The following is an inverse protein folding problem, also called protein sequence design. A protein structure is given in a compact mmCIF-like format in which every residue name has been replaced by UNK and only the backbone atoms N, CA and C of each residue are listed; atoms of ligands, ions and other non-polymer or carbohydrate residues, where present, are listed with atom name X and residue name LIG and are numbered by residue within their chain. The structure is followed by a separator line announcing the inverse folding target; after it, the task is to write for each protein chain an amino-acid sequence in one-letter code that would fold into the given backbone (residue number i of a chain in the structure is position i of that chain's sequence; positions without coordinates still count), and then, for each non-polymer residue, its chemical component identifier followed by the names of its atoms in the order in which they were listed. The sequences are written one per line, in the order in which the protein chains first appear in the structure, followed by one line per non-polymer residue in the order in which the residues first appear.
data_IF_710654139008
#
_entry.id   IF_710654139008
#
_cell.length_a   1.000
_cell.length_b   1.000
_cell.length_c   1.000
_cell.angle_alpha   90.00
_cell.angle_beta   90.00
_cell.angle_gamma   90.00
#
_symmetry.space_group_name_H-M   'P 1'
#
loop_
_entity.id
_entity.type
_entity.pdbx_description
1 polymer ?
#
# COMPACT_ATOMS: atom_id res chain seq x y z
N UNK A 1 -14.18 -22.65 -13.91
CA UNK A 1 -13.90 -23.31 -12.01
C UNK A 1 -14.84 -22.44 -11.11
N UNK A 2 -15.24 -23.13 -9.81
CA UNK A 2 -16.30 -22.32 -9.30
C UNK A 2 -15.87 -22.40 -7.81
N UNK A 3 -16.16 -21.49 -7.13
CA UNK A 3 -15.42 -21.49 -5.52
C UNK A 3 -16.17 -22.35 -5.02
N UNK A 4 -15.94 -22.79 -3.48
CA UNK A 4 -16.64 -23.27 -2.47
C UNK A 4 -18.15 -23.15 -2.63
N UNK A 5 -18.52 -21.80 -2.95
CA UNK A 5 -20.13 -21.36 -2.42
C UNK A 5 -20.58 -21.29 -3.90
N UNK A 6 -20.13 -22.08 -5.29
CA UNK A 6 -20.61 -22.08 -6.59
C UNK A 6 -20.35 -21.03 -7.35
N UNK A 7 -19.71 -19.82 -6.83
CA UNK A 7 -19.70 -18.75 -7.45
C UNK A 7 -18.24 -18.95 -8.61
N UNK A 8 -18.23 -18.64 -9.64
CA UNK A 8 -16.87 -18.69 -10.95
C UNK A 8 -15.31 -17.25 -10.30
N UNK A 9 -14.72 -18.49 -10.51
CA UNK A 9 -13.14 -17.99 -10.01
C UNK A 9 -12.65 -17.00 -11.31
N UNK A 10 -11.58 -16.20 -10.78
CA UNK A 10 -11.23 -15.69 -11.81
C UNK A 10 -9.84 -16.98 -12.47
N UNK A 11 -9.59 -17.96 -11.88
CA UNK A 11 -8.94 -19.06 -12.58
C UNK A 11 -9.09 -19.09 -14.32
N UNK A 12 -10.41 -19.29 -14.37
CA UNK A 12 -10.78 -19.58 -16.20
C UNK A 12 -10.44 -18.97 -16.66
N UNK A 13 -11.01 -17.12 -16.09
CA UNK A 13 -10.03 -15.96 -17.03
C UNK A 13 -8.81 -15.90 -17.01
N UNK A 14 -8.25 -15.41 -15.72
CA UNK A 14 -6.44 -15.51 -16.08
C UNK A 14 -6.24 -16.63 -16.88
N UNK A 15 -6.39 -18.12 -16.91
CA UNK A 15 -6.26 -19.09 -18.05
C UNK A 15 -6.44 -18.64 -19.59
N UNK A 16 -7.49 -18.39 -19.92
CA UNK A 16 -7.65 -17.77 -20.98
C UNK A 16 -7.25 -16.28 -21.51
N UNK A 17 -6.85 -15.68 -20.22
CA UNK A 17 -5.78 -14.55 -20.89
C UNK A 17 -4.63 -15.10 -20.87
N UNK A 18 -4.20 -15.96 -20.42
CA UNK A 18 -2.50 -16.10 -20.70
C UNK A 18 -2.35 -17.23 -21.71
N UNK A 19 -3.49 -17.79 -21.91
CA UNK A 19 -3.57 -18.36 -23.77
C UNK A 19 -3.63 -17.37 -24.54
N UNK A 20 -4.59 -16.57 -24.58
CA UNK A 20 -4.77 -15.09 -25.41
C UNK A 20 -3.56 -14.43 -25.86
N UNK A 21 -2.66 -13.98 -24.85
CA UNK A 21 -1.09 -13.85 -24.94
C UNK A 21 -0.43 -14.31 -25.57
N UNK A 22 -0.02 -16.10 -25.18
CA UNK A 22 0.30 -16.81 -26.10
C UNK A 22 -0.12 -17.10 -27.90
N UNK A 23 -1.19 -16.70 -28.44
CA UNK A 23 -1.53 -17.14 -29.27
C UNK A 23 -1.50 -15.81 -30.25
N UNK A 24 -1.38 -14.39 -29.37
CA UNK A 24 -1.18 -12.44 -29.88
C UNK A 24 0.48 -13.27 -30.13
N UNK A 25 1.15 -13.75 -29.11
CA UNK A 25 2.70 -14.30 -29.69
C UNK A 25 2.89 -14.82 -30.91
N UNK A 26 2.51 -15.82 -31.05
CA UNK A 26 2.56 -16.61 -31.81
C UNK A 26 2.00 -16.28 -33.28
N UNK A 27 0.84 -15.50 -33.01
CA UNK A 27 0.52 -14.77 -34.33
C UNK A 27 1.40 -13.99 -34.79
N UNK A 28 1.84 -12.94 -34.02
CA UNK A 28 3.10 -12.11 -34.36
C UNK A 28 4.59 -12.49 -34.90
N UNK A 29 4.49 -13.75 -35.19
CA UNK A 29 5.60 -14.30 -35.61
C UNK A 29 5.14 -15.73 -37.15
N UNK A 30 3.93 -15.35 -37.50
CA UNK A 30 3.67 -16.39 -38.15
C UNK A 30 3.02 -17.55 -37.83
N UNK A 31 3.08 -18.40 -36.65
CA UNK A 31 2.74 -19.31 -36.45
C UNK A 31 1.50 -19.62 -36.22
N UNK A 32 0.33 -18.92 -36.04
CA UNK A 32 -0.59 -19.13 -36.50
C UNK A 32 -1.85 -17.75 -36.87
N UNK A 33 -2.73 -18.37 -37.57
CA UNK A 33 -3.75 -16.88 -38.29
C UNK A 33 -4.88 -16.56 -37.42
N UNK A 34 -5.47 -17.27 -35.95
CA UNK A 34 -6.06 -16.82 -35.48
C UNK A 34 -5.87 -17.20 -33.91
N UNK A 35 -6.64 -16.44 -33.25
CA UNK A 35 -6.79 -16.69 -31.41
C UNK A 35 -7.95 -17.21 -30.94
N UNK A 36 -8.16 -18.36 -31.08
CA UNK A 36 -9.12 -18.83 -30.43
C UNK A 36 -9.44 -18.73 -28.93
N UNK A 37 -8.81 -18.25 -28.02
CA UNK A 37 -8.68 -18.11 -26.90
C UNK A 37 -9.26 -16.80 -26.48
N UNK A 38 -9.19 -15.97 -27.36
CA UNK A 38 -9.70 -14.42 -27.37
C UNK A 38 -11.53 -14.76 -27.19
N UNK A 39 -11.79 -15.54 -28.18
CA UNK A 39 -13.47 -15.57 -27.98
C UNK A 39 -13.94 -16.64 -26.69
N UNK A 40 -13.19 -17.33 -26.21
CA UNK A 40 -13.50 -18.17 -24.78
C UNK A 40 -13.59 -17.02 -24.02
N UNK A 41 -12.58 -16.33 -23.76
CA UNK A 41 -12.32 -15.41 -22.71
C UNK A 41 -14.06 -14.25 -22.65
N UNK A 42 -14.43 -14.14 -23.75
CA UNK A 42 -15.97 -13.29 -23.49
C UNK A 42 -16.98 -14.38 -23.58
N UNK A 43 -16.85 -15.57 -23.37
CA UNK A 43 -17.91 -16.59 -22.77
C UNK A 43 -17.72 -16.89 -21.49
N UNK A 44 -16.43 -16.74 -20.97
CA UNK A 44 -16.65 -17.21 -19.12
C UNK A 44 -17.53 -15.96 -18.49
N UNK A 45 -18.07 -16.60 -17.52
CA UNK A 45 -18.99 -16.20 -16.51
C UNK A 45 -17.91 -15.32 -15.66
N UNK A 46 -18.31 -13.85 -15.39
CA UNK A 46 -17.11 -13.02 -14.76
C UNK A 46 -17.27 -13.25 -13.46
N UNK A 47 -15.28 -13.03 -13.25
CA UNK A 47 -15.70 -13.70 -11.51
C UNK A 47 -16.01 -12.58 -10.90
N UNK A 48 -17.00 -12.75 -9.68
CA UNK A 48 -17.39 -11.58 -9.03
C UNK A 48 -15.96 -11.30 -8.19
N UNK A 49 -15.46 -10.70 -7.69
CA UNK A 49 -14.61 -10.70 -6.57
C UNK A 49 -15.24 -9.52 -5.77
N UNK A 50 -15.53 -10.40 -4.45
CA UNK A 50 -15.62 -9.43 -3.43
C UNK A 50 -14.49 -8.66 -2.65
N UNK A 51 -14.23 -7.52 -2.19
CA UNK A 51 -13.36 -6.59 -1.72
C UNK A 51 -13.05 -7.69 0.04
N UNK A 52 -11.64 -7.81 -0.48
CA UNK A 52 -11.00 -8.34 0.61
C UNK A 52 -11.02 -7.73 1.96
N UNK A 53 -11.72 -8.41 3.04
CA UNK A 53 -11.92 -8.28 4.21
C UNK A 53 -10.89 -7.54 4.93
N UNK A 54 -11.87 -5.80 5.45
CA UNK A 54 -11.01 -4.75 6.31
C UNK A 54 -11.83 -4.43 6.84
N UNK A 55 -11.67 -3.91 8.16
CA UNK A 55 -12.16 -3.24 9.58
C UNK A 55 -11.67 -1.74 9.10
N UNK A 56 -12.43 -1.00 8.88
CA UNK A 56 -12.50 0.13 8.76
C UNK A 56 -13.29 0.86 9.53
N UNK A 57 -13.80 0.85 10.80
CA UNK A 57 -14.67 1.70 11.64
C UNK A 57 -13.92 1.84 12.90
N UNK A 58 -13.15 2.88 12.97
CA UNK A 58 -12.04 2.63 14.67
C UNK A 58 -12.09 2.45 15.47
N UNK A 59 -13.49 2.12 16.08
CA UNK A 59 -13.79 1.08 17.35
C UNK A 59 -13.71 -0.15 17.30
N UNK A 60 -13.70 -1.11 16.24
CA UNK A 60 -13.52 -2.30 15.64
C UNK A 60 -12.09 -2.21 15.61
N UNK A 61 -11.27 -1.30 14.65
CA UNK A 61 -9.66 -1.11 14.26
C UNK A 61 -9.53 -1.19 15.88
N UNK A 62 -9.70 0.12 16.51
CA UNK A 62 -9.14 -0.31 18.20
C UNK A 62 -8.82 -1.48 18.51
N UNK A 63 -10.00 -2.40 18.54
CA UNK A 63 -10.03 -4.11 19.08
C UNK A 63 -9.02 -4.42 18.65
N UNK A 64 -8.71 -4.52 17.51
CA UNK A 64 -8.35 -5.51 16.58
C UNK A 64 -6.02 -5.34 17.10
N UNK A 65 -5.99 -3.54 17.13
CA UNK A 65 -4.98 -2.93 17.90
C UNK A 65 -4.54 -4.05 18.98
N UNK A 66 -5.36 -3.85 20.33
CA UNK A 66 -5.47 -4.18 21.21
C UNK A 66 -5.24 -6.02 21.44
N UNK A 67 -5.34 -6.42 20.59
CA UNK A 67 -5.72 -7.96 20.36
C UNK A 67 -4.16 -8.28 20.05
N UNK A 68 -3.95 -7.38 18.75
CA UNK A 68 -2.37 -7.94 18.42
C UNK A 68 -1.58 -7.19 19.43
N UNK A 69 -1.64 -6.40 20.21
CA UNK A 69 -0.30 -6.11 21.23
C UNK A 69 -0.20 -7.15 22.03
N UNK A 70 -1.97 -7.82 22.80
CA UNK A 70 -1.60 -9.36 23.62
C UNK A 70 -1.35 -10.59 23.11
N UNK A 71 -1.20 -10.55 21.72
CA UNK A 71 -0.45 -12.25 20.93
C UNK A 71 0.96 -12.05 21.74
N UNK A 72 0.63 -13.49 22.60
CA UNK A 72 2.10 -13.95 22.71
C UNK A 72 2.23 -14.98 21.58
N UNK A 73 3.96 -15.04 21.53
CA UNK A 73 4.79 -16.09 20.59
C UNK A 73 5.58 -15.50 19.89
N UNK A 74 5.83 -15.76 18.97
CA UNK A 74 6.97 -15.59 17.82
C UNK A 74 7.22 -13.68 17.62
N UNK A 75 8.01 -13.20 17.93
CA UNK A 75 8.03 -11.62 17.80
C UNK A 75 8.39 -11.70 16.59
N UNK A 76 8.73 -12.35 15.33
CA UNK A 76 8.70 -11.51 13.69
C UNK A 76 6.95 -11.96 13.58
N UNK A 77 6.36 -12.51 14.07
CA UNK A 77 5.02 -12.70 13.82
C UNK A 77 4.20 -11.69 14.19
N UNK A 78 4.39 -11.12 15.36
CA UNK A 78 3.86 -9.63 16.32
C UNK A 78 3.98 -8.69 15.58
N UNK A 79 5.46 -8.25 15.71
CA UNK A 79 5.98 -7.45 15.05
C UNK A 79 5.37 -7.18 13.02
N UNK A 80 5.34 -8.08 12.59
CA UNK A 80 4.83 -8.11 11.07
C UNK A 80 3.89 -7.76 11.16
N UNK A 81 2.71 -8.08 12.68
CA UNK A 81 1.01 -7.30 12.23
C UNK A 81 1.18 -5.79 12.71
N UNK A 82 1.61 -5.39 13.65
CA UNK A 82 2.13 -4.15 14.24
C UNK A 82 2.83 -3.10 13.21
N UNK A 83 3.48 -3.42 12.25
CA UNK A 83 4.22 -2.96 11.12
C UNK A 83 3.20 -3.28 9.82
N UNK A 84 2.23 -4.13 9.58
CA UNK A 84 1.60 -4.26 9.37
C UNK A 84 0.48 -2.97 9.11
N UNK A 85 0.08 -2.99 10.20
CA UNK A 85 -1.00 -1.22 10.78
C UNK A 85 -0.58 0.16 10.57
N UNK A 86 1.24 -0.09 10.96
CA UNK A 86 1.71 1.58 10.93
C UNK A 86 1.99 1.50 9.42
N UNK A 87 2.32 0.75 8.94
CA UNK A 87 2.86 0.81 7.81
C UNK A 87 1.99 0.76 6.85
N UNK A 88 0.97 0.03 6.39
CA UNK A 88 0.10 -0.43 5.20
C UNK A 88 0.46 -0.77 3.94
N UNK A 89 2.26 -1.74 4.19
CA UNK A 89 2.93 -1.64 2.76
C UNK A 89 1.63 -3.14 2.22
N UNK A 90 2.23 -3.78 1.49
CA UNK A 90 1.46 -5.53 0.79
C UNK A 90 2.64 -5.60 2.25
N UNK A 91 2.28 -6.95 2.27
CA UNK A 91 2.31 -8.22 3.31
C UNK A 91 3.66 -8.39 2.97
N UNK A 92 3.46 -9.05 0.96
CA UNK A 92 4.98 -9.76 0.68
C UNK A 92 5.95 -8.99 -0.01
N UNK A 93 6.01 -7.43 0.47
CA UNK A 93 7.08 -6.42 0.56
C UNK A 93 7.54 -6.37 1.95
N UNK A 94 6.77 -6.20 2.81
CA UNK A 94 7.17 -6.43 4.23
C UNK A 94 7.57 -7.41 4.87
N UNK A 95 7.45 -8.58 4.49
CA UNK A 95 7.97 -9.64 5.12
C UNK A 95 9.71 -10.10 3.87
N UNK A 96 9.95 -9.62 2.86
CA UNK A 96 11.22 -9.14 2.41
C UNK A 96 12.15 -8.34 2.73
N UNK A 97 11.62 -7.42 3.66
CA UNK A 97 12.30 -5.72 4.59
C UNK A 97 13.72 -6.60 4.82
N UNK A 98 14.42 -5.64 4.56
CA UNK A 98 15.69 -6.07 4.58
C UNK A 98 17.05 -5.04 5.35
N UNK A 99 17.48 -5.36 6.33
CA UNK A 99 18.13 -4.51 7.22
C UNK A 99 18.76 -3.55 6.26
N UNK A 100 19.47 -3.95 5.01
CA UNK A 100 20.09 -3.07 4.21
C UNK A 100 19.16 -1.90 2.99
N UNK A 101 18.35 -1.89 3.60
CA UNK A 101 17.08 -0.86 2.96
C UNK A 101 16.79 0.00 3.67
N UNK A 102 17.23 -0.33 5.25
CA UNK A 102 16.54 0.48 5.74
C UNK A 102 17.67 1.98 6.66
N UNK A 103 17.26 3.19 6.64
CA UNK A 103 17.92 3.93 7.35
C UNK A 103 17.40 4.10 8.84
N UNK A 104 17.58 3.57 9.75
CA UNK A 104 16.68 3.82 10.87
C UNK A 104 16.94 5.42 11.90
N UNK A 105 17.81 6.12 11.28
CA UNK A 105 18.44 7.15 11.88
C UNK A 105 17.22 8.15 11.41
N UNK A 106 17.30 8.14 9.89
CA UNK A 106 16.54 8.89 8.62
C UNK A 106 14.84 8.97 8.64
N UNK A 107 14.40 7.39 9.70
CA UNK A 107 13.29 7.15 9.75
C UNK A 107 12.93 6.64 8.50
N UNK A 108 13.55 6.37 7.42
CA UNK A 108 13.21 5.92 6.13
C UNK A 108 13.55 4.20 5.47
N UNK A 109 12.80 3.62 4.83
CA UNK A 109 12.76 2.78 4.14
C UNK A 109 12.87 2.36 2.82
N UNK A 110 14.03 2.26 2.06
CA UNK A 110 13.58 2.02 0.67
C UNK A 110 12.96 1.03 0.07
N UNK A 111 11.64 0.76 -0.13
CA UNK A 111 11.14 -0.37 -0.72
C UNK A 111 11.06 -0.72 -2.09
N UNK A 112 11.44 -1.36 -2.85
CA UNK A 112 11.47 -2.17 -3.91
C UNK A 112 10.29 -3.44 -4.32
N UNK A 113 9.39 -2.38 -4.97
CA UNK A 113 8.09 -3.24 -4.41
C UNK A 113 8.14 -4.39 -5.44
N UNK A 114 7.75 -5.56 -4.98
CA UNK A 114 7.68 -7.28 -5.65
C UNK A 114 6.60 -7.44 -6.46
N UNK A 115 5.26 -6.87 -6.86
CA UNK A 115 4.22 -6.52 -7.51
C UNK A 115 4.58 -5.27 -8.41
N UNK A 116 4.25 -5.06 -9.80
CA UNK A 116 4.45 -4.28 -10.51
C UNK A 116 5.51 -3.58 -11.31
N UNK A 117 6.35 -4.63 -11.06
CA UNK A 117 7.72 -4.42 -12.03
C UNK A 117 7.30 -4.49 -12.99
N UNK A 118 7.21 -3.05 -14.09
CA UNK A 118 6.91 -3.34 -15.82
C UNK A 118 5.04 -2.80 -16.08
N UNK A 119 4.58 -2.79 -15.11
CA UNK A 119 3.15 -2.07 -14.97
C UNK A 119 3.59 -0.69 -15.08
N UNK A 120 2.94 0.00 -15.96
CA UNK A 120 2.69 1.52 -16.42
C UNK A 120 1.92 2.30 -14.91
N UNK A 121 1.29 1.72 -14.35
CA UNK A 121 0.39 2.24 -12.94
C UNK A 121 0.86 1.93 -11.75
N UNK A 122 2.76 1.75 -11.58
CA UNK A 122 2.74 0.73 -10.10
C UNK A 122 4.57 1.99 -10.05
N UNK A 123 4.44 2.19 -9.01
CA UNK A 123 6.34 2.41 -9.04
C UNK A 123 7.37 1.60 -8.81
N UNK A 124 8.23 2.03 -8.79
CA UNK A 124 9.17 1.03 -9.63
C UNK A 124 9.91 0.84 -8.14
N UNK A 125 10.50 2.17 -6.93
CA UNK A 125 11.17 2.26 -6.23
C UNK A 125 10.24 3.41 -5.19
N UNK A 126 10.06 3.17 -3.89
CA UNK A 126 9.53 4.35 -3.58
C UNK A 126 10.62 4.47 -1.78
N UNK A 127 10.38 5.31 -1.04
CA UNK A 127 10.80 5.80 -0.01
C UNK A 127 9.30 5.75 0.80
N UNK A 128 9.69 4.86 1.98
CA UNK A 128 8.54 4.50 3.12
C UNK A 128 9.11 5.45 4.24
N UNK A 129 8.11 6.34 4.58
CA UNK A 129 8.81 7.40 6.23
C UNK A 129 8.54 6.15 7.37
N UNK A 130 8.90 5.81 7.89
CA UNK A 130 9.38 5.26 9.15
C UNK A 130 8.77 6.50 10.32
N UNK A 131 7.68 5.82 11.04
CA UNK A 131 6.90 6.56 12.69
C UNK A 131 8.26 6.52 13.34
N UNK A 132 8.14 7.34 14.54
CA UNK A 132 8.85 6.70 15.40
C UNK A 132 8.46 5.28 16.01
N UNK A 133 7.51 4.92 16.28
CA UNK A 133 6.21 3.86 16.60
C UNK A 133 7.31 2.54 15.80
N UNK A 134 6.88 2.81 14.39
CA UNK A 134 7.77 2.33 13.26
C UNK A 134 9.24 1.72 13.59
N UNK A 135 10.10 3.03 13.54
CA UNK A 135 11.56 3.16 13.86
C UNK A 135 12.01 1.95 15.55
N UNK A 136 11.05 1.82 16.73
CA UNK A 136 11.11 1.43 17.89
C UNK A 136 10.75 -0.28 17.64
N UNK A 137 9.54 -0.59 17.16
CA UNK A 137 9.28 -1.75 16.87
C UNK A 137 10.54 -2.64 15.58
N UNK A 138 11.11 -1.56 14.90
CA UNK A 138 12.30 -2.40 13.90
C UNK A 138 13.57 -2.53 14.80
N UNK A 139 13.82 -1.08 15.83
CA UNK A 139 14.46 -1.08 16.82
C UNK A 139 14.88 -3.02 18.01
N UNK A 140 13.56 -3.07 18.64
CA UNK A 140 13.58 -4.13 19.69
C UNK A 140 13.72 -5.13 17.96
N UNK A 141 13.24 -5.16 16.82
CA UNK A 141 13.26 -6.51 16.03
C UNK A 141 14.75 -6.88 15.72
N UNK A 142 15.89 -5.70 15.60
CA UNK A 142 16.93 -5.71 15.35
C UNK A 142 18.39 -6.51 16.39
N UNK A 143 17.41 -5.89 17.85
CA UNK A 143 17.88 -6.73 18.96
C UNK A 143 17.58 -8.52 19.00
N UNK A 144 17.38 -8.86 17.95
CA UNK A 144 16.63 -10.05 18.05
C UNK A 144 17.61 -10.89 16.73
N UNK A 145 17.58 -10.28 15.58
CA UNK A 145 17.78 -10.65 14.45
C UNK A 145 18.89 -9.67 13.15
N UNK A 146 19.03 -8.51 13.76
CA UNK A 146 19.96 -8.04 13.08
C UNK A 146 20.97 -8.51 12.52
N UNK A 147 21.48 -9.51 12.80
CA UNK A 147 22.44 -10.13 12.36
C UNK A 147 22.16 -10.88 10.88
N UNK A 148 21.22 -11.17 10.74
CA UNK A 148 20.45 -11.75 9.37
C UNK A 148 20.23 -10.98 7.89
N UNK A 149 20.18 -11.57 7.07
CA UNK A 149 19.52 -10.74 5.61
C UNK A 149 18.39 -9.73 5.96
N UNK A 150 17.25 -10.74 6.46
CA UNK A 150 15.77 -9.90 6.52
C UNK A 150 15.38 -9.87 7.77
N UNK A 151 14.63 -8.18 7.82
CA UNK A 151 13.55 -8.34 9.61
C UNK A 151 13.20 -9.26 9.56
N UNK A 152 12.50 -10.05 8.98
CA UNK A 152 11.67 -11.57 9.50
C UNK A 152 11.94 -12.65 8.92
N UNK A 153 13.49 -12.71 9.80
CA UNK A 153 14.03 -14.37 8.98
C UNK A 153 13.42 -14.92 9.90
N UNK A 154 13.35 -16.63 9.01
CA UNK A 154 12.52 -17.72 9.33
C UNK A 154 13.49 -18.93 9.39
N UNK A 155 14.09 -19.63 10.47
CA UNK A 155 15.37 -20.61 10.14
C UNK A 155 14.78 -21.41 9.83
N UNK A 156 12.94 -22.00 9.80
CA UNK A 156 12.16 -23.45 9.50
C UNK A 156 11.73 -22.88 7.60
N UNK A 157 12.46 -21.63 7.32
CA UNK A 157 11.53 -21.50 6.15
C UNK A 157 12.63 -21.97 4.57
N UNK A 158 12.50 -22.98 4.18
CA UNK A 158 13.36 -23.89 3.38
C UNK A 158 13.69 -23.19 1.96
N UNK A 159 13.60 -21.84 1.61
CA UNK A 159 13.49 -21.15 -0.10
C UNK A 159 14.76 -20.04 0.32
N UNK A 160 13.87 -19.46 1.35
CA UNK A 160 14.33 -17.80 1.61
C UNK A 160 14.44 -17.16 2.84
N UNK A 161 14.33 -17.80 4.00
CA UNK A 161 14.94 -17.59 5.44
C UNK A 161 14.08 -16.22 5.50
N UNK A 162 12.66 -16.37 5.23
CA UNK A 162 11.81 -15.26 5.36
C UNK A 162 10.47 -15.75 5.82
N UNK A 163 9.69 -15.04 6.77
CA UNK A 163 8.29 -15.93 7.51
C UNK A 163 7.58 -16.18 6.43
N UNK A 164 6.18 -16.83 6.14
CA UNK A 164 5.47 -17.48 5.67
C UNK A 164 4.54 -15.99 5.09
N UNK A 165 4.09 -16.25 3.86
CA UNK A 165 3.41 -15.48 3.20
C UNK A 165 1.61 -15.68 4.21
N UNK A 166 1.31 -16.91 4.27
CA UNK A 166 0.40 -17.02 4.99
C UNK A 166 0.27 -17.30 6.58
N UNK A 167 1.27 -16.40 7.26
CA UNK A 167 1.95 -16.33 8.70
C UNK A 167 1.02 -15.35 9.13
N UNK A 168 0.83 -13.91 8.48
CA UNK A 168 0.04 -12.66 9.41
C UNK A 168 -1.72 -13.16 9.14
N UNK A 169 -1.87 -13.45 8.20
CA UNK A 169 -3.57 -13.60 7.91
C UNK A 169 -4.15 -15.54 8.36
N UNK A 170 -2.78 -15.85 9.26
CA UNK A 170 -2.89 -17.45 10.19
C UNK A 170 -3.23 -16.98 11.54
N UNK A 171 -2.71 -15.82 11.72
CA UNK A 171 -2.52 -15.29 12.98
C UNK A 171 -4.05 -14.80 13.09
N UNK A 172 -4.29 -13.70 12.28
CA UNK A 172 -5.46 -12.94 12.57
C UNK A 172 -6.49 -14.17 12.61
N UNK A 173 -6.23 -15.22 11.20
CA UNK A 173 -7.89 -16.19 12.14
C UNK A 173 -7.54 -16.70 13.15
N UNK A 174 -6.65 -16.93 13.87
CA UNK A 174 -6.78 -17.50 15.25
C UNK A 174 -7.15 -16.54 16.41
N UNK A 175 -6.67 -15.49 15.89
CA UNK A 175 -7.14 -13.89 16.96
C UNK A 175 -8.95 -13.82 16.79
N UNK A 176 -9.76 -14.77 15.56
CA UNK A 176 -10.88 -14.43 15.47
C UNK A 176 -11.61 -13.74 14.09
N UNK A 177 -10.46 -13.26 13.49
CA UNK A 177 -10.89 -11.90 12.40
C UNK A 177 -10.73 -12.47 10.77
N UNK A 178 -11.27 -14.11 11.27
CA UNK A 178 -11.52 -15.18 10.02
C UNK A 178 -12.68 -13.97 9.41
N UNK A 179 -12.15 -13.84 7.96
CA UNK A 179 -13.38 -13.23 7.24
C UNK A 179 -13.93 -11.67 7.20
N UNK A 180 -12.92 -10.95 8.46
CA UNK A 180 -13.24 -9.90 9.24
C UNK A 180 -12.36 -9.26 8.68
N UNK A 181 -11.14 -9.34 9.10
CA UNK A 181 -9.93 -8.55 8.66
C UNK A 181 -8.82 -9.27 8.15
N UNK A 182 -7.77 -9.32 6.89
CA UNK A 182 -6.93 -9.77 6.58
C UNK A 182 -5.64 -8.38 6.63
N UNK A 183 -4.57 -9.20 6.87
CA UNK A 183 -2.67 -8.48 5.97
C UNK A 183 -3.04 -7.67 5.29
N UNK A 184 -3.62 -7.87 3.95
CA UNK A 184 -4.22 -6.84 3.17
C UNK A 184 -5.30 -5.81 3.39
N UNK A 185 -5.89 -5.85 4.23
CA UNK A 185 -7.52 -5.10 4.85
C UNK A 185 -6.19 -4.11 5.28
N UNK A 186 -5.21 -4.35 5.92
CA UNK A 186 -4.71 -2.88 6.75
C UNK A 186 -4.56 -2.17 5.69
N UNK A 187 -4.16 -2.37 4.52
CA UNK A 187 -4.30 -0.95 3.47
C UNK A 187 -5.64 -0.56 3.20
N UNK A 188 -6.57 -1.21 2.49
CA UNK A 188 -8.00 -0.69 2.78
C UNK A 188 -8.33 0.18 4.56
N UNK A 189 -7.89 -0.53 5.08
CA UNK A 189 -8.04 0.67 6.72
C UNK A 189 -7.38 1.86 6.79
N UNK A 190 -6.25 1.97 6.16
CA UNK A 190 -5.67 3.09 6.30
C UNK A 190 -6.27 4.01 5.08
N UNK A 191 -5.88 3.56 4.28
CA UNK A 191 -7.08 4.06 3.33
C UNK A 191 -8.24 4.70 3.72
N UNK A 192 -9.53 4.47 3.81
CA UNK A 192 -10.43 4.59 4.31
C UNK A 192 -10.37 5.59 5.59
N UNK A 193 -9.76 5.34 6.72
CA UNK A 193 -9.60 5.98 7.93
C UNK A 193 -8.57 7.46 7.29
N UNK A 194 -7.64 7.28 6.65
CA UNK A 194 -6.68 8.81 6.44
C UNK A 194 -7.87 9.38 5.15
N UNK A 195 -8.62 9.09 4.88
CA UNK A 195 -9.53 9.87 3.81
C UNK A 195 -10.50 10.78 4.36
N UNK A 196 -11.20 9.64 5.17
CA UNK A 196 -12.75 9.60 6.10
C UNK A 196 -12.77 10.10 7.31
N UNK A 197 -11.92 9.73 7.82
CA UNK A 197 -11.52 10.67 9.27
C UNK A 197 -10.40 11.43 9.81
N UNK A 198 -9.91 11.52 8.99
CA UNK A 198 -8.35 12.42 9.22
C UNK A 198 -8.23 13.21 8.28
N UNK A 199 -8.89 13.02 7.02
CA UNK A 199 -9.15 14.27 5.77
C UNK A 199 -7.89 14.40 5.09
N UNK A 200 -7.23 13.63 5.06
CA UNK A 200 -5.32 13.48 4.34
C UNK A 200 -5.95 13.34 2.66
N UNK A 201 -5.23 14.40 1.76
CA UNK A 201 -5.20 14.12 0.53
C UNK A 201 -5.53 13.25 0.01
N UNK A 202 -6.07 12.61 -1.12
CA UNK A 202 -6.40 11.30 -1.64
C UNK A 202 -4.95 10.77 -2.27
N UNK A 203 -4.18 11.85 -2.96
CA UNK A 203 -2.87 12.03 -3.60
C UNK A 203 -1.90 11.50 -2.45
N UNK A 204 -2.15 12.18 -1.60
CA UNK A 204 -0.49 11.80 -0.33
C UNK A 204 -1.26 10.21 0.00
N UNK A 205 -2.25 9.45 0.22
CA UNK A 205 -2.59 8.24 0.46
C UNK A 205 -1.83 7.45 -0.50
N UNK A 206 -2.65 7.79 -1.78
CA UNK A 206 -2.21 6.88 -3.08
C UNK A 206 -0.64 6.17 -3.46
N UNK A 207 -0.13 7.80 -3.26
CA UNK A 207 1.27 7.62 -3.15
C UNK A 207 1.97 6.52 -2.01
N UNK A 208 1.22 6.99 -0.27
CA UNK A 208 2.15 6.28 0.31
C UNK A 208 1.23 4.76 0.13
N UNK A 209 0.19 4.26 -0.41
CA UNK A 209 0.06 2.96 -1.13
C UNK A 209 0.67 2.28 -2.26
N UNK A 210 1.74 3.16 -2.40
CA UNK A 210 2.71 2.96 -3.76
C UNK A 210 2.10 2.80 -5.09
N UNK A 211 0.45 3.82 -5.00
CA UNK A 211 -0.13 3.72 -6.47
C UNK A 211 0.51 4.70 -7.14
N UNK A 212 0.44 4.87 -8.61
CA UNK A 212 1.08 5.97 -9.52
C UNK A 212 -0.27 6.60 -9.32
N UNK A 213 -0.73 8.50 -8.90
CA UNK A 213 -1.38 8.82 -9.28
C UNK A 213 -1.88 9.28 -10.96
N UNK A 214 -2.47 8.77 -10.87
CA UNK A 214 -2.48 9.57 -12.94
C UNK A 214 -2.99 10.49 -12.61
N UNK A 215 -2.09 11.90 -13.02
CA UNK A 215 -3.03 12.99 -13.40
C UNK A 215 -3.86 13.38 -14.78
N UNK A 216 -4.75 13.57 -14.56
CA UNK A 216 -5.20 14.14 -15.70
C UNK A 216 -4.45 14.45 -17.38
N UNK A 217 -3.81 15.60 -16.82
CA UNK A 217 -2.66 15.97 -17.42
C UNK A 217 -1.11 15.40 -18.15
N UNK A 218 -1.16 14.04 -17.42
CA UNK A 218 0.38 13.56 -17.73
C UNK A 218 1.41 13.74 -16.75
N UNK A 219 2.19 12.88 -16.76
CA UNK A 219 3.84 12.48 -16.19
C UNK A 219 4.40 13.48 -15.23
N UNK A 220 3.71 14.67 -15.15
CA UNK A 220 5.05 15.60 -14.05
C UNK A 220 4.64 16.01 -12.70
N UNK A 221 3.93 14.84 -12.42
CA UNK A 221 3.61 14.70 -10.88
C UNK A 221 4.63 13.17 -10.56
N UNK A 222 4.93 12.48 -11.73
CA UNK A 222 5.89 11.52 -10.63
C UNK A 222 7.23 11.67 -10.65
N UNK A 223 7.35 12.85 -9.94
CA UNK A 223 8.88 13.13 -9.63
C UNK A 223 8.53 13.90 -8.15
N UNK A 224 7.54 14.14 -7.72
CA UNK A 224 7.10 15.09 -6.15
C UNK A 224 7.00 13.59 -5.62
N UNK A 225 7.97 13.10 -4.71
CA UNK A 225 7.92 12.00 -3.78
C UNK A 225 6.94 12.53 -2.70
N UNK A 226 6.34 13.99 -2.34
CA UNK A 226 6.21 14.16 -1.06
C UNK A 226 6.49 13.65 0.41
N UNK A 227 7.61 13.52 0.23
CA UNK A 227 8.44 12.50 1.22
C UNK A 227 8.31 13.32 2.17
N UNK A 228 8.31 14.59 3.02
CA UNK A 228 7.91 15.13 3.97
C UNK A 228 6.80 15.23 4.49
N UNK A 229 5.68 15.42 3.65
CA UNK A 229 4.10 15.37 3.80
C UNK A 229 3.40 14.01 3.80
N UNK A 230 4.14 13.28 3.60
CA UNK A 230 4.04 11.53 3.71
C UNK A 230 4.52 11.09 5.11
N UNK A 231 5.75 11.73 5.28
CA UNK A 231 6.72 11.53 7.00
C UNK A 231 5.48 12.22 7.83
N UNK A 232 4.85 13.49 8.06
CA UNK A 232 4.18 13.48 8.94
C UNK A 232 2.88 13.01 9.01
N UNK A 233 2.46 12.82 7.38
CA UNK A 233 1.03 11.78 7.60
C UNK A 233 1.30 10.20 7.96
N UNK A 234 2.75 9.62 7.84
CA UNK A 234 2.53 8.00 8.23
C UNK A 234 3.17 8.80 10.24
N UNK A 235 3.79 10.06 10.65
CA UNK A 235 3.85 9.95 12.01
C UNK A 235 2.25 10.11 12.71
N UNK A 236 0.96 10.68 12.23
CA UNK A 236 0.38 11.16 12.51
C UNK A 236 -0.99 9.84 12.72
N UNK A 237 -0.73 9.51 11.53
CA UNK A 237 -1.55 7.96 11.12
C UNK A 237 -0.91 6.86 12.49
N UNK A 238 0.08 6.70 13.15
CA UNK A 238 0.90 6.01 13.96
C UNK A 238 0.29 6.79 15.31
N UNK A 239 0.59 7.75 15.60
CA UNK A 239 -0.02 8.45 16.78
C UNK A 239 -1.80 8.34 16.97
N UNK A 240 -2.20 8.49 16.13
CA UNK A 240 -3.98 7.87 15.80
C UNK A 240 -4.05 6.36 16.24
N UNK A 241 -3.24 5.41 15.64
CA UNK A 241 -3.74 4.32 16.12
C UNK A 241 -2.79 3.85 17.48
N UNK A 242 -2.58 4.31 17.99
CA UNK A 242 -1.69 4.63 19.72
C UNK A 242 -2.76 5.18 20.31
N UNK A 243 -3.47 5.97 20.06
CA UNK A 243 -4.71 6.88 20.62
C UNK A 243 -5.95 5.98 21.13
N UNK A 244 -6.53 5.43 19.79
CA UNK A 244 -7.24 4.35 19.30
C UNK A 244 -7.02 2.75 20.20
N UNK A 245 -5.88 2.72 20.25
CA UNK A 245 -5.62 0.85 21.14
C UNK A 245 -5.47 1.69 22.29
N UNK A 246 -5.27 3.01 22.76
CA UNK A 246 -5.66 3.87 24.81
C UNK A 246 -6.50 4.13 24.61
N UNK A 247 -7.72 4.26 24.09
CA UNK A 247 -9.07 4.48 23.98
C UNK A 247 -8.91 6.36 24.23
N UNK A 248 -8.25 6.76 23.97
CA UNK A 248 -8.07 8.47 23.82
C UNK A 248 -8.96 8.87 22.94
N UNK A 249 -8.86 10.23 22.91
CA UNK A 249 -9.67 11.27 21.62
C UNK A 249 -8.77 11.35 20.42
N UNK A 250 -9.27 10.93 19.67
CA UNK A 250 -9.25 10.99 18.01
C UNK A 250 -9.09 12.25 17.06
N UNK A 251 -9.70 12.99 17.79
CA UNK A 251 -10.37 14.31 16.92
C UNK A 251 -9.03 15.19 16.67
N UNK A 252 -8.51 15.38 17.32
CA UNK A 252 -6.90 16.19 17.02
C UNK A 252 -6.03 15.69 16.16
N UNK A 253 -5.75 14.58 15.53
CA UNK A 253 -5.77 13.73 14.48
C UNK A 253 -5.85 14.52 13.05
N UNK A 254 -7.27 15.00 13.11
CA UNK A 254 -7.55 15.18 11.39
C UNK A 254 -6.71 16.97 10.93
N UNK A 255 -6.25 16.16 9.68
CA UNK A 255 -6.04 17.33 8.55
C UNK A 255 -6.30 18.56 8.75
N UNK A 256 -6.06 19.42 9.23
CA UNK A 256 -6.75 20.60 8.89
C UNK A 256 -6.97 21.17 7.72
N UNK A 257 -7.39 20.40 6.32
CA UNK A 257 -7.86 21.18 5.50
C UNK A 257 -6.68 21.99 4.74
N UNK A 258 -5.51 21.86 4.90
CA UNK A 258 -4.39 22.53 4.31
C UNK A 258 -3.50 21.59 4.96
N UNK A 259 -3.26 20.51 3.54
CA UNK A 259 -1.53 20.31 2.82
C UNK A 259 -1.18 21.66 3.25
N UNK A 260 0.47 21.97 3.79
CA UNK A 260 1.44 22.82 3.94
C UNK A 260 2.10 22.58 2.50
N UNK A 261 1.40 22.91 1.81
CA UNK A 261 1.95 23.48 0.28
C UNK A 261 2.18 24.59 0.42
N UNK A 262 2.91 25.44 1.32
CA UNK A 262 2.92 26.79 0.91
C UNK A 262 1.89 27.43 -0.41
N UNK A 263 0.70 28.17 -0.33
CA UNK A 263 0.76 28.34 -1.47
C UNK A 263 1.56 29.72 -2.38
N UNK A 264 2.68 30.01 -2.05
CA UNK A 264 3.77 30.44 -2.59
C UNK A 264 4.92 29.91 -3.55
N UNK A 265 4.47 28.03 -2.56
CA UNK A 265 5.60 26.96 -3.23
C UNK A 265 4.42 26.27 -4.58
N UNK A 266 3.36 26.49 -3.81
CA UNK A 266 2.24 26.08 -5.50
C UNK A 266 2.37 27.13 -6.70
N UNK A 267 2.96 28.26 -6.15
CA UNK A 267 2.38 29.78 -7.06
C UNK A 267 3.63 30.06 -8.03
N UNK A 268 5.27 29.12 -7.08
CA UNK A 268 6.09 29.32 -7.95
C UNK A 268 6.30 27.99 -8.71
N UNK A 269 5.71 26.96 -8.28
CA UNK A 269 6.20 25.54 -9.32
C UNK A 269 4.82 25.64 -10.20
N UNK A 270 3.69 26.77 -10.32
CA UNK A 270 2.78 27.18 -11.42
C UNK A 270 3.63 28.08 -12.39
N UNK A 271 4.17 29.30 -11.74
CA UNK A 271 5.32 30.06 -12.42
C UNK A 271 6.16 29.21 -13.27
N UNK A 272 6.85 28.68 -12.83
CA UNK A 272 8.40 27.37 -13.15
C UNK A 272 7.77 26.67 -14.72
N UNK A 273 6.28 26.22 -14.29
CA UNK A 273 5.54 25.32 -15.38
C UNK A 273 5.22 26.38 -16.54
N UNK A 274 4.43 27.34 -16.29
CA UNK A 274 3.57 28.48 -17.01
C UNK A 274 3.82 29.31 -17.56
N UNK A 275 4.83 29.62 -17.24
CA UNK A 275 5.39 31.15 -16.75
C UNK A 275 4.64 32.39 -16.64
N UNK A 276 5.53 33.48 -15.67
CA UNK A 276 4.56 34.35 -14.88
C UNK A 276 3.59 34.96 -15.45
N UNK A 277 3.88 35.11 -17.27
CA UNK A 277 2.42 36.03 -17.72
C UNK A 277 1.47 35.37 -17.68
N UNK A 278 1.24 34.07 -18.21
CA UNK A 278 0.33 32.82 -18.09
C UNK A 278 -0.37 33.23 -17.05
N UNK A 279 0.44 33.06 -15.71
CA UNK A 279 -0.05 32.48 -14.06
C UNK A 279 -1.16 34.25 -13.75
N UNK A 280 -0.20 35.13 -13.82
CA UNK A 280 -0.83 36.58 -13.72
C UNK A 280 -2.33 36.57 -14.46
N UNK A 281 -2.12 36.27 -16.00
CA UNK A 281 -3.54 36.13 -17.00
C UNK A 281 -4.74 35.18 -16.47
N UNK A 282 -3.91 34.31 -15.55
CA UNK A 282 -5.15 33.19 -14.79
C UNK A 282 -5.56 34.00 -13.51
N UNK A 283 -4.80 34.71 -12.96
CA UNK A 283 -4.90 35.20 -11.36
C UNK A 283 -5.84 36.47 -11.87
N UNK A 284 -5.96 36.80 -13.02
CA UNK A 284 -6.53 38.62 -13.09
C UNK A 284 -8.14 38.32 -13.75
N UNK A 285 -8.12 36.66 -14.44
CA UNK A 285 -9.70 36.73 -14.73
C UNK A 285 -9.39 36.72 -16.05
N UNK A 286 -8.49 37.53 -16.91
CA UNK A 286 -8.21 38.04 -18.32
C UNK A 286 -7.97 36.76 -19.03
N UNK A 287 -8.49 35.32 -19.44
CA UNK A 287 -8.49 34.83 -20.15
C UNK A 287 -9.06 35.28 -21.44
N UNK A 288 -8.50 35.51 -22.41
CA UNK A 288 -9.62 35.50 -23.62
C UNK A 288 -9.01 34.67 -24.59
N UNK A 289 -10.36 34.36 -25.19
CA UNK A 289 -10.64 32.83 -25.63
C UNK A 289 -9.64 32.84 -27.10
#
# INVERSE_FOLDING_TARGET
SLNKDGKPTDKAERCAGIASDVFVYAGARGFCSSNPAALIKSQLAKSSYGHRPAITKPKELAKLLRDIERIEGDPNTINSLRLLALLFVRNGDLRRMRWTDLDLKAGRWQLKPLKGQGKVNMVKDMVVPLSRQAVNILGEQHKINGHTEYVFFSQTAKKHQIISDATANKRLKDLGYKDIHCAHGFRATAKTILQEQLKYPLVLVEMALGHTTKDPNGAAYGRFEYIDDRAEMMQKWADYLDALREGRDTAEFRADGQTKTDPSVQLQALIDQLGEDKVLAMLSGKVSD
#
